data_IF_700261750110
#
_entry.id   IF_700261750110
#
_cell.length_a   1.000
_cell.length_b   1.000
_cell.length_c   1.000
_cell.angle_alpha   90.00
_cell.angle_beta   90.00
_cell.angle_gamma   90.00
#
_symmetry.space_group_name_H-M   'P 1'
#
loop_
_entity.id
_entity.type
_entity.pdbx_description
1 polymer ?
#
# COMPACT_ATOMS: atom_id res chain seq x y z
N UNK A 1 -2.80 -8.57 -6.00
CA UNK A 1 -2.55 -6.84 -5.22
C UNK A 1 -2.62 -7.53 -3.72
N UNK A 2 -1.48 -6.93 -3.19
CA UNK A 2 -1.48 -6.38 -1.95
C UNK A 2 -0.73 -4.94 -1.39
N UNK A 3 -1.55 -4.99 -0.16
CA UNK A 3 -1.67 -2.90 0.46
C UNK A 3 -0.42 -4.12 2.00
N UNK A 4 0.95 -3.47 1.65
CA UNK A 4 1.71 -3.30 2.35
C UNK A 4 2.33 -1.99 3.51
N UNK A 5 2.40 -1.89 4.59
CA UNK A 5 2.39 -1.12 5.35
C UNK A 5 2.62 -1.16 7.03
N UNK A 6 2.61 -0.06 7.90
CA UNK A 6 2.84 0.16 8.73
C UNK A 6 1.68 -0.75 9.99
N UNK A 7 0.17 -0.57 9.21
CA UNK A 7 -0.48 -2.16 9.59
C UNK A 7 -0.40 -3.06 9.77
N UNK A 8 0.55 -3.25 8.48
CA UNK A 8 0.94 -4.75 9.35
C UNK A 8 2.39 -5.18 9.43
N UNK A 9 3.37 -4.39 9.70
CA UNK A 9 4.77 -4.40 10.34
C UNK A 9 5.56 -4.30 8.73
N UNK A 10 4.87 -3.73 7.73
CA UNK A 10 5.73 -3.94 6.46
C UNK A 10 6.17 -5.19 6.11
N UNK A 11 5.43 -5.96 6.81
CA UNK A 11 5.01 -7.37 5.87
C UNK A 11 4.79 -8.14 4.30
N UNK A 12 5.65 -8.48 3.54
CA UNK A 12 5.88 -8.49 2.54
C UNK A 12 4.46 -9.47 1.93
N UNK A 13 4.01 -10.94 2.95
CA UNK A 13 2.90 -11.57 2.53
C UNK A 13 1.72 -10.41 2.66
N UNK A 14 1.47 -9.34 2.75
CA UNK A 14 0.75 -8.34 2.75
C UNK A 14 -1.14 -8.71 2.88
N UNK A 15 -1.44 -8.03 3.15
CA UNK A 15 -2.81 -7.69 2.90
C UNK A 15 -3.46 -7.82 1.99
N UNK A 16 -4.56 -8.98 1.28
CA UNK A 16 -4.69 -8.95 0.37
C UNK A 16 -5.62 -7.80 -0.62
N UNK A 17 -5.64 -6.81 -1.64
CA UNK A 17 -6.83 -6.49 -2.71
C UNK A 17 -7.66 -7.53 -3.38
N UNK A 18 -8.64 -6.63 -3.53
CA UNK A 18 -9.71 -8.10 -4.26
C UNK A 18 -10.23 -7.25 -5.58
N UNK A 19 -10.48 -7.38 -6.32
CA UNK A 19 -10.59 -6.92 -7.49
C UNK A 19 -12.40 -6.47 -7.36
N UNK A 20 -12.75 -5.46 -7.75
CA UNK A 20 -14.54 -5.24 -7.75
C UNK A 20 -14.66 -4.80 -9.12
N UNK A 21 -13.59 -4.22 -10.50
CA UNK A 21 -13.97 -3.84 -11.43
C UNK A 21 -12.96 -3.52 -12.49
N UNK A 22 -12.68 -3.31 -13.23
CA UNK A 22 -11.55 -3.07 -14.24
C UNK A 22 -10.69 -1.56 -13.46
N UNK A 23 -9.40 -2.28 -13.36
CA UNK A 23 -8.45 -0.75 -12.37
C UNK A 23 -9.24 -0.71 -10.84
N UNK A 24 -9.90 -1.10 -10.15
CA UNK A 24 -10.49 -1.06 -9.19
C UNK A 24 -9.84 -2.42 -8.16
N UNK A 25 -9.09 -2.05 -6.93
CA UNK A 25 -8.75 -3.10 -6.10
C UNK A 25 -8.95 -2.64 -4.99
N UNK A 26 -10.19 -3.48 -3.64
CA UNK A 26 -9.96 -2.86 -2.66
C UNK A 26 -10.22 -3.99 -1.45
N UNK A 27 -9.49 -3.57 -0.23
CA UNK A 27 -9.55 -4.04 0.62
C UNK A 27 -10.37 -3.15 1.75
N UNK A 28 -10.90 -3.95 2.77
CA UNK A 28 -11.14 -2.80 4.25
C UNK A 28 -10.45 -3.42 5.88
N UNK A 29 -9.79 -2.31 6.01
CA UNK A 29 -8.69 -2.29 7.49
C UNK A 29 -9.69 -1.69 8.31
N UNK A 30 -9.81 -2.45 9.67
CA UNK A 30 -10.02 -1.48 11.28
C UNK A 30 -8.89 -0.94 11.69
N UNK A 31 -8.46 0.16 11.29
CA UNK A 31 -7.56 0.66 12.03
C UNK A 31 -7.78 2.24 13.24
N UNK A 32 -6.88 2.02 14.08
CA UNK A 32 -6.55 3.05 15.41
C UNK A 32 -6.58 4.28 14.41
N UNK A 33 -6.93 5.65 15.50
CA UNK A 33 -6.11 6.89 14.81
C UNK A 33 -4.72 6.76 14.64
N UNK A 34 -4.10 7.43 13.66
CA UNK A 34 -3.03 7.94 13.42
C UNK A 34 -2.34 7.96 12.19
N UNK A 35 -1.28 8.14 11.77
CA UNK A 35 -0.40 8.12 10.45
C UNK A 35 0.14 7.07 10.10
N UNK A 36 -0.19 6.29 9.21
CA UNK A 36 0.83 5.11 8.32
C UNK A 36 0.92 5.09 7.12
N UNK A 37 2.29 4.53 6.66
CA UNK A 37 3.11 4.72 5.41
C UNK A 37 2.47 3.28 4.72
N UNK A 38 2.32 3.11 3.06
CA UNK A 38 2.26 2.11 2.61
C UNK A 38 2.70 2.27 1.47
N UNK A 39 2.57 0.60 0.34
CA UNK A 39 3.02 0.45 -0.67
C UNK A 39 2.00 -0.19 -1.30
N UNK A 40 1.56 -0.28 -2.63
CA UNK A 40 0.69 -1.78 -2.96
C UNK A 40 1.85 -2.61 -4.17
N UNK A 41 1.89 -3.64 -3.63
CA UNK A 41 2.46 -4.71 -4.08
C UNK A 41 1.93 -5.69 -5.06
N UNK A 42 2.24 -5.93 -6.47
CA UNK A 42 1.74 -6.42 -7.35
C UNK A 42 2.99 -8.00 -7.63
N UNK A 43 1.94 -9.18 -7.65
CA UNK A 43 2.82 -10.07 -7.41
C UNK A 43 2.48 -11.32 -8.67
N UNK A 44 3.04 -11.35 -9.43
CA UNK A 44 2.39 -12.13 -10.77
C UNK A 44 3.44 -13.31 -11.35
N UNK A 45 3.14 -14.33 -10.94
CA UNK A 45 4.31 -15.42 -10.69
C UNK A 45 5.36 -15.12 -9.53
N UNK A 46 6.30 -15.54 -9.84
CA UNK A 46 7.21 -15.20 -8.64
C UNK A 46 8.09 -13.92 -8.67
N UNK A 47 7.44 -12.70 -9.80
CA UNK A 47 7.56 -11.50 -9.84
C UNK A 47 6.93 -10.28 -8.98
N UNK A 48 7.69 -9.80 -8.37
CA UNK A 48 7.28 -8.75 -7.33
C UNK A 48 7.51 -7.06 -8.13
N UNK A 49 6.35 -6.09 -7.84
CA UNK A 49 6.60 -5.02 -8.20
C UNK A 49 5.75 -4.18 -7.50
N UNK A 50 6.54 -3.05 -7.09
CA UNK A 50 5.56 -1.98 -6.22
C UNK A 50 5.11 -1.23 -7.00
N UNK A 51 3.75 -0.80 -7.20
CA UNK A 51 2.78 0.32 -7.46
C UNK A 51 3.50 1.62 -7.74
N UNK A 52 3.42 2.52 -8.73
CA UNK A 52 3.82 4.30 -8.67
C UNK A 52 2.42 4.69 -8.23
N UNK A 53 3.08 5.90 -7.31
CA UNK A 53 1.79 6.77 -6.99
C UNK A 53 1.44 7.28 -8.18
N UNK A 54 0.00 7.97 -8.09
CA UNK A 54 -0.34 9.12 -9.13
C UNK A 54 -0.21 10.42 -8.49
N UNK A 55 0.29 11.63 -9.29
CA UNK A 55 0.91 12.75 -8.64
C UNK A 55 -0.27 13.34 -7.83
N UNK A 56 -1.70 12.61 -7.32
CA UNK A 56 -2.26 13.39 -6.35
C UNK A 56 -2.47 12.46 -4.94
N UNK A 57 -1.52 11.42 -4.83
CA UNK A 57 -1.21 10.56 -3.76
C UNK A 57 -0.17 11.14 -2.53
N UNK A 58 -0.19 11.57 -1.48
CA UNK A 58 0.59 11.92 -0.66
C UNK A 58 1.57 11.47 -0.01
N UNK A 59 2.82 11.78 -0.38
CA UNK A 59 4.58 10.85 0.07
C UNK A 59 5.28 11.51 0.91
N UNK A 60 5.43 10.87 1.41
CA UNK A 60 6.61 10.88 2.31
C UNK A 60 8.27 10.01 1.56
N UNK A 61 9.02 10.69 2.05
CA UNK A 61 10.31 9.94 1.51
C UNK A 61 10.93 8.95 2.41
N UNK A 62 11.17 7.50 2.07
CA UNK A 62 10.79 6.34 2.89
C UNK A 62 12.87 6.05 3.31
N UNK A 63 13.33 7.41 3.17
CA UNK A 63 15.04 7.13 3.28
C UNK A 63 15.88 6.09 2.65
N UNK A 64 15.37 5.64 1.70
CA UNK A 64 15.80 4.47 0.98
C UNK A 64 15.81 5.06 -0.17
N UNK A 65 15.42 6.40 -0.97
CA UNK A 65 15.85 6.60 -2.17
C UNK A 65 14.45 6.20 -2.94
N UNK A 66 12.99 6.21 -2.23
CA UNK A 66 11.95 6.08 -2.79
C UNK A 66 11.20 6.42 -1.83
N UNK A 67 9.19 6.29 -2.26
CA UNK A 67 8.63 7.42 -1.33
C UNK A 67 7.67 6.06 -1.07
N UNK A 68 6.37 6.43 0.36
CA UNK A 68 5.72 5.46 0.64
C UNK A 68 4.66 6.61 0.53
N UNK A 69 3.25 6.14 0.25
CA UNK A 69 1.75 6.68 0.47
C UNK A 69 1.76 7.19 2.37
N UNK A 70 1.24 7.81 2.19
CA UNK A 70 0.80 8.52 3.43
C UNK A 70 -0.90 8.25 3.66
N UNK A 71 -1.38 7.57 4.66
CA UNK A 71 -2.74 7.58 5.26
C UNK A 71 -2.60 8.03 6.44
N UNK A 72 -3.86 8.99 6.81
CA UNK A 72 -3.89 9.86 8.24
C UNK A 72 -5.53 8.81 8.57
N UNK A 73 -5.56 8.56 9.36
CA UNK A 73 -6.86 8.01 10.00
C UNK A 73 -7.20 9.34 11.13
N UNK A 74 -8.39 9.73 11.63
CA UNK A 74 -8.33 10.93 12.60
C UNK A 74 -9.51 10.51 13.45
#
# INVERSE_FOLDING_TARGET
MYLVGGFNNWDKTGIPLTKQSDNIYVTQLLLSVGAYEYKVLEVQGDSEKWLQFSNDTYTVDDGFGSENAMLLIE
#
